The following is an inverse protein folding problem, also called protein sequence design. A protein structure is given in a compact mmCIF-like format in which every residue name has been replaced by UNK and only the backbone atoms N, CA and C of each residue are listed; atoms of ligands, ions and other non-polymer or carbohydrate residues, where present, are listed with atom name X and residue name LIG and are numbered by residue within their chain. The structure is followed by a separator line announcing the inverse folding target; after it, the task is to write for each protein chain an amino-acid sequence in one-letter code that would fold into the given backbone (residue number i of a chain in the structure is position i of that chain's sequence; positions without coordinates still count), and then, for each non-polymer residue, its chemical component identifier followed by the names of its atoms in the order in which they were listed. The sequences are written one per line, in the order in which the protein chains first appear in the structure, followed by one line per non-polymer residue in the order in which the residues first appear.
data_IF_742945927082
#
_entry.id   IF_742945927082
#
_cell.length_a   1.000
_cell.length_b   1.000
_cell.length_c   1.000
_cell.angle_alpha   90.00
_cell.angle_beta   90.00
_cell.angle_gamma   90.00
#
_symmetry.space_group_name_H-M   'P 1'
#
loop_
_entity.id
_entity.type
_entity.pdbx_description
1 polymer ?
#
# COMPACT_ATOMS: atom_id res chain seq x y z
N UNK A 1 -11.59 12.56 -15.12
CA UNK A 1 -11.92 12.91 -13.19
C UNK A 1 -10.59 12.90 -13.35
N UNK A 2 -10.13 13.55 -12.15
CA UNK A 2 -8.46 13.69 -11.61
C UNK A 2 -8.40 12.73 -10.48
N UNK A 3 -9.38 12.92 -10.11
CA UNK A 3 -9.41 12.42 -8.58
C UNK A 3 -10.79 12.07 -8.47
N UNK A 4 -11.42 10.93 -7.68
CA UNK A 4 -11.87 9.68 -6.78
C UNK A 4 -12.24 10.16 -5.04
N UNK A 5 -13.06 10.07 -4.55
CA UNK A 5 -13.46 9.49 -3.48
C UNK A 5 -14.01 8.30 -3.52
N UNK A 6 -13.49 7.63 -2.06
CA UNK A 6 -13.08 6.49 -2.31
C UNK A 6 -13.12 5.36 -0.55
N UNK A 7 -13.73 4.74 -0.42
CA UNK A 7 -13.61 4.09 0.77
C UNK A 7 -12.86 3.08 0.51
N UNK A 8 -11.80 2.78 1.91
CA UNK A 8 -10.50 2.47 1.65
C UNK A 8 -10.99 0.76 2.95
N UNK A 9 -10.72 0.13 2.35
CA UNK A 9 -10.97 -1.42 3.42
C UNK A 9 -9.32 -2.23 3.08
N UNK A 10 -8.90 -2.40 4.22
CA UNK A 10 -7.61 -3.25 4.45
C UNK A 10 -7.87 -4.94 4.52
N UNK A 11 -7.41 -5.84 4.61
CA UNK A 11 -7.18 -7.25 5.06
C UNK A 11 -6.55 -7.95 4.82
N UNK A 12 -6.53 -9.25 5.49
CA UNK A 12 -5.44 -10.64 5.04
C UNK A 12 -5.63 -10.89 3.36
N UNK A 13 -5.00 -11.15 2.37
CA UNK A 13 -4.90 -11.64 1.07
C UNK A 13 -3.52 -12.57 0.91
N UNK A 14 -4.47 -14.35 0.37
CA UNK A 14 -3.47 -15.39 0.70
C UNK A 14 -2.09 -15.06 -0.12
N UNK A 15 -1.90 -14.20 -1.19
CA UNK A 15 -0.39 -13.75 -1.98
C UNK A 15 0.46 -13.15 -0.51
N UNK A 16 -0.31 -11.82 0.25
CA UNK A 16 0.69 -11.40 1.34
C UNK A 16 0.79 -12.39 2.32
N UNK A 17 0.02 -13.36 2.30
CA UNK A 17 0.52 -14.62 3.76
C UNK A 17 1.16 -15.20 3.27
N UNK A 18 1.48 -15.69 1.73
CA UNK A 18 2.64 -16.10 1.25
C UNK A 18 3.91 -16.13 1.46
N UNK A 19 4.16 -14.75 1.12
CA UNK A 19 5.30 -13.68 1.15
C UNK A 19 5.34 -13.38 2.47
N UNK A 20 4.08 -13.20 3.25
CA UNK A 20 5.14 -13.42 4.92
C UNK A 20 5.71 -14.60 5.46
N UNK A 21 5.16 -15.51 4.97
CA UNK A 21 5.65 -17.04 5.41
C UNK A 21 6.99 -17.15 4.99
N UNK A 22 7.24 -17.26 3.55
CA UNK A 22 8.43 -16.82 2.70
C UNK A 22 9.59 -16.14 3.46
N UNK A 23 9.30 -15.50 4.37
CA UNK A 23 10.26 -14.45 4.81
C UNK A 23 10.53 -13.55 3.90
N UNK A 24 9.95 -12.69 3.00
CA UNK A 24 10.47 -12.23 2.00
C UNK A 24 9.89 -10.71 1.53
N UNK A 25 9.84 -10.41 2.84
CA UNK A 25 8.85 -9.20 3.35
C UNK A 25 9.27 -7.89 2.75
N UNK A 26 10.60 -7.50 2.58
CA UNK A 26 11.77 -6.71 2.03
C UNK A 26 11.82 -6.97 0.77
N UNK A 27 11.84 -7.98 0.26
CA UNK A 27 12.20 -7.88 -1.15
C UNK A 27 10.82 -7.58 -2.58
N UNK A 28 10.98 -7.08 -3.51
CA UNK A 28 9.88 -6.91 -4.42
C UNK A 28 9.17 -7.72 -4.44
N UNK A 29 9.16 -8.81 -4.66
CA UNK A 29 7.91 -9.70 -4.38
C UNK A 29 6.78 -9.29 -3.79
N UNK A 30 7.08 -9.35 -2.70
CA UNK A 30 6.29 -8.76 -1.68
C UNK A 30 5.80 -7.11 -2.03
N UNK A 31 6.24 -6.14 -2.27
CA UNK A 31 5.63 -5.27 -3.15
C UNK A 31 4.95 -5.20 -4.08
N UNK A 32 5.03 -5.87 -5.19
CA UNK A 32 4.07 -6.04 -6.66
C UNK A 32 2.57 -6.82 -5.47
N UNK A 33 2.82 -7.62 -4.49
CA UNK A 33 1.90 -8.95 -4.19
C UNK A 33 0.66 -7.55 -3.63
N UNK A 34 1.68 -6.82 -2.03
CA UNK A 34 1.05 -6.24 -1.10
C UNK A 34 1.10 -4.65 -1.20
N UNK A 35 1.54 -3.89 -2.15
CA UNK A 35 1.22 -2.50 -2.19
C UNK A 35 0.28 -2.30 -3.49
N UNK A 36 -0.32 -3.02 -3.57
CA UNK A 36 -1.75 -2.78 -4.57
C UNK A 36 -3.23 -2.64 -3.77
N UNK A 37 -3.77 -1.86 -4.84
CA UNK A 37 -5.25 -1.42 -4.49
C UNK A 37 -6.26 -1.87 -5.98
N UNK A 38 -6.73 -2.83 -5.09
CA UNK A 38 -7.69 -3.94 -6.19
C UNK A 38 -8.64 -2.87 -6.03
N UNK A 39 -9.58 -2.49 -7.57
CA UNK A 39 -10.49 -1.55 -7.60
C UNK A 39 -12.03 -2.20 -8.18
N UNK A 40 -12.61 -1.51 -8.43
CA UNK A 40 -13.91 -1.67 -9.21
C UNK A 40 -13.64 -1.66 -10.93
N UNK A 41 -13.45 -2.13 -11.74
CA UNK A 41 -13.60 -1.97 -13.06
C UNK A 41 -13.82 -0.55 -13.73
N UNK A 42 -15.00 -0.25 -13.23
CA UNK A 42 -15.65 0.92 -13.10
C UNK A 42 -14.97 2.66 -12.95
N UNK A 43 -14.54 2.13 -11.66
CA UNK A 43 -13.69 3.24 -10.99
C UNK A 43 -12.45 3.24 -11.74
N UNK A 44 -11.67 2.37 -12.02
CA UNK A 44 -10.55 2.30 -13.06
C UNK A 44 -11.05 2.92 -13.86
N UNK A 45 -11.57 2.81 -15.37
CA UNK A 45 -12.50 3.10 -15.86
C UNK A 45 -12.17 4.89 -15.88
N UNK A 46 -12.99 5.63 -15.22
CA UNK A 46 -13.35 6.97 -14.71
C UNK A 46 -11.80 7.56 -14.80
N UNK A 47 -11.17 6.69 -14.08
CA UNK A 47 -9.50 7.44 -13.64
C UNK A 47 -8.64 6.92 -14.83
N UNK A 48 -9.12 6.13 -15.80
CA UNK A 48 -8.73 5.92 -16.88
C UNK A 48 -7.07 5.49 -16.20
N UNK A 49 -7.05 4.49 -15.51
CA UNK A 49 -6.42 3.52 -15.09
C UNK A 49 -6.34 2.19 -15.76
N UNK A 50 -4.84 1.39 -16.09
CA UNK A 50 -4.84 0.18 -16.24
C UNK A 50 -4.03 -0.68 -15.51
N UNK A 51 -4.26 -2.26 -15.21
CA UNK A 51 -3.98 -3.25 -14.20
C UNK A 51 -2.26 -2.48 -14.42
N UNK A 52 -1.73 -2.40 -12.93
CA UNK A 52 0.05 -2.20 -12.94
C UNK A 52 -0.21 -0.44 -12.83
N UNK A 53 -0.93 0.36 -13.34
CA UNK A 53 -0.91 1.62 -12.97
C UNK A 53 -0.60 2.41 -11.78
N UNK A 54 -0.10 3.23 -10.95
CA UNK A 54 0.25 3.84 -10.35
C UNK A 54 -1.08 4.67 -9.87
N UNK A 55 -1.59 4.80 -8.53
CA UNK A 55 -2.22 5.51 -7.57
C UNK A 55 -1.48 6.43 -6.41
N UNK A 56 -1.83 7.91 -6.16
CA UNK A 56 -1.46 7.92 -4.63
C UNK A 56 -3.25 7.93 -4.27
N UNK A 57 -2.89 6.72 -2.83
CA UNK A 57 -3.90 7.21 -2.03
C UNK A 57 -3.99 8.00 -0.41
N UNK A 58 -4.82 8.92 -0.75
CA UNK A 58 -4.72 10.07 -0.15
C UNK A 58 -5.72 9.74 1.45
N UNK A 59 -5.14 9.38 2.44
CA UNK A 59 -6.45 9.87 3.98
C UNK A 59 -5.70 10.99 4.98
N UNK A 60 -7.08 11.45 5.84
CA UNK A 60 -6.51 12.11 6.89
C UNK A 60 -5.19 12.01 7.23
N UNK A 61 -4.71 10.37 7.58
CA UNK A 61 -3.37 10.65 8.31
C UNK A 61 -2.45 10.41 7.29
N UNK A 62 -2.09 9.93 5.91
CA UNK A 62 -1.09 9.75 5.34
C UNK A 62 -1.43 9.57 3.71
N UNK A 63 -0.04 10.09 2.71
CA UNK A 63 0.10 9.15 1.91
C UNK A 63 0.62 8.30 1.25
N UNK A 64 -0.11 7.43 0.34
CA UNK A 64 0.74 6.52 0.01
C UNK A 64 0.60 6.04 -1.46
N UNK A 65 1.60 5.60 -2.49
CA UNK A 65 1.75 5.16 -4.32
C UNK A 65 1.77 4.03 -4.13
N UNK A 66 0.66 3.21 -4.91
CA UNK A 66 -0.12 1.64 -4.81
C UNK A 66 0.58 1.51 -6.12
N UNK A 67 0.51 0.27 -6.71
CA UNK A 67 -0.20 -0.20 -7.82
C UNK A 67 -1.61 -0.52 -7.99
N UNK A 68 -2.14 -0.41 -9.11
CA UNK A 68 -3.78 -0.82 -9.29
C UNK A 68 -4.13 -2.22 -9.73
N UNK A 69 -5.12 -3.08 -9.42
CA UNK A 69 -5.22 -4.14 -10.30
C UNK A 69 -6.72 -4.11 -10.06
N UNK A 70 -7.09 -5.25 -11.66
CA UNK A 70 -8.81 -5.03 -10.91
C UNK A 70 -8.74 -6.20 -10.15
N UNK A 71 -10.50 -5.44 -9.05
CA UNK A 71 -10.66 -6.75 -8.30
C UNK A 71 -11.08 -7.52 -8.39
N UNK A 72 -11.23 -8.64 -7.71
CA UNK A 72 -11.75 -10.35 -8.19
C UNK A 72 -13.15 -9.97 -7.63
N UNK A 73 -13.75 -9.31 -6.85
CA UNK A 73 -15.00 -9.67 -6.32
C UNK A 73 -16.04 -8.88 -6.69
N UNK A 74 -17.46 -8.91 -6.45
CA UNK A 74 -18.57 -8.59 -7.38
C UNK A 74 -18.33 -6.60 -7.18
N UNK A 75 -19.08 -6.41 -8.06
CA UNK A 75 -19.17 -4.55 -8.15
C UNK A 75 -18.84 -3.57 -7.17
N UNK A 76 -17.90 -3.01 -6.60
CA UNK A 76 -18.19 -1.94 -5.72
C UNK A 76 -17.91 -0.68 -5.77
N UNK A 77 -17.94 -0.24 -6.37
CA UNK A 77 -17.91 1.04 -6.70
C UNK A 77 -17.70 2.02 -5.77
N UNK A 78 -16.75 3.19 -5.56
CA UNK A 78 -16.28 3.96 -4.84
C UNK A 78 -15.69 3.04 -3.33
N UNK A 79 -15.28 2.02 -3.76
CA UNK A 79 -14.60 1.28 -2.82
C UNK A 79 -13.22 0.36 -3.29
N UNK A 80 -12.23 0.59 -2.45
CA UNK A 80 -11.72 -0.05 -2.70
C UNK A 80 -10.28 -0.90 -2.02
N UNK A 81 -9.72 -2.33 -2.03
CA UNK A 81 -9.10 -2.91 -1.15
C UNK A 81 -7.67 -2.92 -0.92
N UNK A 82 -7.03 -3.16 -0.21
CA UNK A 82 -6.00 -3.10 -0.35
C UNK A 82 -5.45 -4.11 1.06
N UNK A 83 -4.12 -4.85 0.32
CA UNK A 83 -3.84 -5.79 1.52
C UNK A 83 -3.06 -5.15 2.95
N UNK A 84 -3.22 -5.55 3.71
CA UNK A 84 -3.04 -5.12 5.12
C UNK A 84 -1.04 -5.76 4.83
N UNK A 85 -0.61 -4.39 5.23
CA UNK A 85 1.15 -4.33 5.13
C UNK A 85 1.59 -2.77 5.52
N UNK A 86 3.09 -2.51 5.13
CA UNK A 86 3.23 -1.27 5.93
C UNK A 86 2.92 -0.04 5.02
N UNK A 87 2.75 -0.33 3.97
CA UNK A 87 1.96 1.05 2.70
C UNK A 87 0.57 1.18 3.26
N UNK A 88 -0.45 0.03 3.38
CA UNK A 88 -1.99 0.39 4.17
C UNK A 88 -1.93 0.93 5.52
N UNK A 89 -0.94 0.81 6.25
CA UNK A 89 -0.54 1.49 7.63
C UNK A 89 0.03 2.72 8.23
N UNK A 90 0.56 3.50 6.74
CA UNK A 90 0.45 4.89 6.70
C UNK A 90 -0.98 5.79 6.58
N UNK A 91 -2.01 4.93 5.90
CA UNK A 91 -3.32 5.10 5.66
C UNK A 91 -4.52 4.98 6.36
N UNK A 92 -4.48 4.45 7.05
CA UNK A 92 -5.32 3.82 7.97
C UNK A 92 -5.28 4.79 9.46
N UNK A 93 -6.48 4.99 10.10
CA UNK A 93 -6.85 5.71 11.03
C UNK A 93 -5.92 4.49 12.30
N UNK A 94 -5.00 5.58 13.39
CA UNK A 94 -4.50 4.87 14.65
C UNK A 94 -5.68 5.18 16.01
N UNK A 95 -7.12 5.93 15.50
CA UNK A 95 -8.15 6.00 16.65
C UNK A 95 -8.58 4.73 16.63
N UNK A 96 -8.93 4.30 17.92
CA UNK A 96 -9.02 2.64 18.90
C UNK A 96 -10.20 2.76 19.22
N UNK A 97 -11.22 3.89 19.50
CA UNK A 97 -11.89 4.23 20.16
C UNK A 97 -12.17 3.49 21.52
N UNK A 98 -11.06 3.80 22.25
CA UNK A 98 -10.76 2.75 23.55
C UNK A 98 -10.61 1.36 23.84
N UNK A 99 -10.40 0.58 22.46
CA UNK A 99 -10.88 -0.65 22.35
C UNK A 99 -9.23 -1.72 21.96
N UNK A 100 -8.46 -0.39 22.02
CA UNK A 100 -6.98 -1.02 21.37
C UNK A 100 -6.48 -1.09 20.27
N UNK A 101 -7.38 -1.14 19.22
CA UNK A 101 -7.94 -1.50 18.13
C UNK A 101 -7.65 -0.68 16.93
N UNK A 102 -6.80 -0.49 16.41
CA UNK A 102 -6.98 1.03 15.03
C UNK A 102 -8.23 0.40 14.25
N UNK A 103 -8.84 1.57 13.48
CA UNK A 103 -10.08 1.56 12.62
C UNK A 103 -9.28 1.03 11.24
N UNK A 104 -8.84 0.39 10.98
CA UNK A 104 -8.21 -0.52 9.44
C UNK A 104 -9.48 -0.24 8.31
N UNK A 105 -10.66 -0.32 8.70
CA UNK A 105 -11.77 -0.59 7.81
C UNK A 105 -12.46 0.72 7.63
N UNK A 106 -13.54 0.52 6.27
CA UNK A 106 -14.09 1.82 6.48
C UNK A 106 -13.76 3.36 6.23
N UNK A 107 -12.37 3.33 5.73
CA UNK A 107 -11.63 4.77 5.66
C UNK A 107 -11.81 5.63 4.83
N UNK A 108 -12.28 6.86 4.81
CA UNK A 108 -12.90 7.69 3.73
C UNK A 108 -11.10 8.26 2.97
N UNK A 109 -11.17 8.23 2.14
CA UNK A 109 -10.22 8.41 1.25
C UNK A 109 -10.30 9.11 0.01
N UNK A 110 -9.13 9.61 -1.06
CA UNK A 110 -9.17 10.54 -2.65
C UNK A 110 -7.95 9.12 -2.92
N UNK A 111 -8.37 9.29 -3.96
CA UNK A 111 -7.40 8.39 -4.99
C UNK A 111 -7.02 9.09 -6.34
N UNK A 112 -6.01 9.40 -7.08
CA UNK A 112 -5.46 9.94 -7.90
C UNK A 112 -4.19 9.20 -8.51
N UNK A 113 -4.60 9.35 -10.29
CA UNK A 113 -3.20 8.88 -11.09
C UNK A 113 -1.98 9.27 -10.21
N UNK A 114 -1.08 8.88 -10.62
CA UNK A 114 0.22 9.01 -9.89
C UNK A 114 1.61 8.54 -10.97
N UNK A 115 2.66 9.34 -11.21
CA UNK A 115 3.77 8.65 -11.89
C UNK A 115 4.86 8.50 -10.86
N UNK A 116 4.43 8.59 -9.60
CA UNK A 116 5.59 8.10 -8.59
C UNK A 116 5.62 6.76 -8.39
N UNK A 117 7.06 6.10 -8.17
CA UNK A 117 7.70 5.09 -7.62
C UNK A 117 6.76 4.88 -6.59
N UNK A 118 6.63 3.26 -6.51
CA UNK A 118 5.66 2.41 -5.11
C UNK A 118 7.00 2.39 -4.59
N UNK A 119 7.33 2.60 -3.48
CA UNK A 119 8.25 1.99 -2.62
C UNK A 119 8.49 0.94 -1.96
N UNK A 120 9.66 0.58 -2.12
CA UNK A 120 10.24 -0.95 -1.19
C UNK A 120 10.13 -0.72 -0.09
N UNK A 121 10.01 -1.58 1.41
CA UNK A 121 9.23 -1.27 2.29
C UNK A 121 10.61 -0.67 3.71
N UNK A 122 11.75 -1.30 2.62
CA UNK A 122 12.92 -0.14 3.87
C UNK A 122 12.89 1.19 3.24
N UNK A 123 12.40 1.32 1.98
CA UNK A 123 12.66 2.93 1.72
C UNK A 123 11.41 3.91 2.06
N UNK A 124 10.54 2.78 2.06
CA UNK A 124 8.92 3.32 2.73
C UNK A 124 9.00 3.46 4.08
N UNK A 125 9.99 2.60 5.77
CA UNK A 125 10.10 2.98 6.53
C UNK A 125 11.07 4.39 6.94
N UNK A 126 12.10 3.94 5.99
CA UNK A 126 12.75 4.70 5.52
C UNK A 126 12.36 6.64 5.71
N UNK A 127 11.55 6.67 4.69
CA UNK A 127 10.86 8.02 4.13
C UNK A 127 9.63 8.36 5.33
N UNK A 128 8.73 7.38 5.80
CA UNK A 128 7.64 7.63 7.06
C UNK A 128 8.39 7.75 8.46
N UNK A 129 9.19 6.89 8.47
CA UNK A 129 9.29 6.86 10.23
C UNK A 129 11.01 7.23 10.31
N UNK A 130 11.47 7.60 9.63
CA UNK A 130 12.85 7.90 9.52
C UNK A 130 13.78 6.76 10.15
N UNK A 131 13.35 5.81 9.79
CA UNK A 131 14.51 4.27 10.34
C UNK A 131 15.59 4.27 9.18
N UNK A 132 16.21 3.27 9.26
CA UNK A 132 17.26 3.06 8.60
C UNK A 132 17.91 4.71 7.76
N UNK A 133 18.56 5.45 8.91
CA UNK A 133 19.32 6.80 8.19
C UNK A 133 20.88 6.53 7.55
N UNK A 134 20.80 6.98 6.66
CA UNK A 134 21.60 6.82 5.51
C UNK A 134 22.42 8.24 4.97
N UNK A 135 23.64 8.16 4.55
CA UNK A 135 24.10 9.22 3.78
C UNK A 135 23.82 9.44 2.81
N UNK A 136 23.54 8.23 2.10
CA UNK A 136 23.30 7.82 0.66
C UNK A 136 22.16 7.43 0.19
N UNK A 137 21.31 8.14 -0.76
CA UNK A 137 20.28 8.38 -1.45
C UNK A 137 19.98 6.57 -2.49
N UNK A 138 20.66 6.03 -1.67
CA UNK A 138 20.49 4.62 -2.42
C UNK A 138 19.22 3.90 -1.70
N UNK A 139 19.00 2.85 -2.47
CA UNK A 139 17.68 2.56 -2.43
C UNK A 139 17.90 1.05 -1.69
N UNK A 140 17.65 0.90 0.29
CA UNK A 140 18.08 -0.28 0.84
C UNK A 140 17.74 -1.52 0.60
N UNK A 141 16.49 -1.40 -0.84
CA UNK A 141 16.05 -2.84 -1.14
C UNK A 141 16.98 -3.65 -1.63
N UNK A 142 18.17 -3.09 -2.13
CA UNK A 142 19.33 -3.64 -3.10
C UNK A 142 20.42 -4.39 -1.70
N UNK A 143 20.37 -4.04 -0.32
CA UNK A 143 21.36 -4.46 0.61
C UNK A 143 21.05 -5.57 0.67
N UNK A 144 21.79 -6.74 1.24
CA UNK A 144 21.74 -7.72 1.73
C UNK A 144 21.45 -7.45 3.45
N UNK A 145 20.12 -7.55 3.30
CA UNK A 145 19.59 -7.37 4.93
C UNK A 145 19.75 -7.91 6.32
N UNK A 146 20.77 -9.30 5.78
CA UNK A 146 21.54 -10.07 6.79
C UNK A 146 22.72 -9.96 6.72
N UNK A 147 23.69 -9.31 7.39
CA UNK A 147 25.15 -9.23 7.91
C UNK A 147 25.20 -10.48 8.42
N UNK A 148 25.34 -11.72 8.36
CA UNK A 148 25.76 -12.60 9.89
C UNK A 148 27.20 -11.65 10.06
N UNK A 149 26.86 -11.87 11.54
CA UNK A 149 27.54 -11.02 12.57
C UNK A 149 28.56 -11.97 12.86
N UNK A 150 30.10 -12.41 12.31
CA UNK A 150 30.83 -13.34 12.94
C UNK A 150 31.31 -13.16 14.37
#
# INVERSE_FOLDING_TARGET
MDELEVVINTGSSIIQAFYEKKGSTLKDEYRQSTAVAFMDSEDMDLLSLKPRDKIDVITKWGEVTLFVDKSHDAPHRGMIFIPKGPWSNIIVSPETYCCNIPTYKGIKGRIRKSDKEVYLVADLMRKTYNKYPSKDDESLGQLPIYIKRG
#
